data_IF_270121853927
#
_entry.id   IF_270121853927
#
_cell.length_a   1.000
_cell.length_b   1.000
_cell.length_c   1.000
_cell.angle_alpha   90.00
_cell.angle_beta   90.00
_cell.angle_gamma   90.00
#
_symmetry.space_group_name_H-M   'P 1'
#
loop_
_entity.id
_entity.type
_entity.pdbx_description
1 polymer ?
#
# COMPACT_ATOMS: atom_id res chain seq x y z
N UNK A 1 5.62 61.06 28.45
CA UNK A 1 6.66 60.09 27.83
C UNK A 1 6.23 59.07 26.60
N UNK A 2 7.10 60.00 25.48
CA UNK A 2 7.37 58.60 25.02
C UNK A 2 6.57 57.73 24.66
N UNK A 3 6.50 57.31 22.91
CA UNK A 3 7.30 57.32 21.50
C UNK A 3 6.61 56.40 20.92
N UNK A 4 5.85 57.31 20.01
CA UNK A 4 6.42 57.27 18.36
C UNK A 4 5.85 56.30 17.51
N UNK A 5 5.15 56.18 16.76
CA UNK A 5 4.54 56.74 15.45
C UNK A 5 5.09 55.70 14.48
N UNK A 6 4.13 54.84 13.34
CA UNK A 6 2.92 54.97 12.89
C UNK A 6 3.59 55.08 11.28
N UNK A 7 3.46 54.30 10.44
CA UNK A 7 2.96 54.28 8.85
C UNK A 7 4.18 53.79 7.94
N UNK A 8 3.48 52.91 7.05
CA UNK A 8 3.66 52.36 5.36
C UNK A 8 4.83 53.04 4.77
N UNK A 9 5.51 52.10 3.97
CA UNK A 9 5.15 52.85 2.69
C UNK A 9 5.69 51.70 1.43
N UNK A 10 5.08 51.03 0.40
CA UNK A 10 4.96 51.04 -0.83
C UNK A 10 6.42 51.75 -1.70
N UNK A 11 7.18 51.03 -2.37
CA UNK A 11 7.36 51.79 -3.81
C UNK A 11 8.61 52.56 -4.04
N UNK A 12 9.22 52.61 -4.98
CA UNK A 12 10.07 52.85 -6.08
C UNK A 12 11.36 53.07 -6.36
N UNK A 13 11.83 53.47 -7.01
CA UNK A 13 12.97 54.21 -8.43
C UNK A 13 14.37 53.60 -7.73
N UNK A 14 15.04 52.99 -8.45
CA UNK A 14 16.09 53.33 -9.50
C UNK A 14 16.97 54.75 -9.69
N UNK A 15 18.03 54.44 -10.04
CA UNK A 15 19.32 54.91 -11.05
C UNK A 15 20.83 55.05 -10.60
N UNK A 16 21.20 54.17 -11.80
CA UNK A 16 22.72 54.64 -12.40
C UNK A 16 23.86 54.65 -11.65
N UNK A 17 24.88 54.12 -12.34
CA UNK A 17 26.24 55.00 -12.73
C UNK A 17 27.39 54.09 -13.71
N UNK A 18 27.26 54.52 -15.19
CA UNK A 18 27.84 54.00 -16.11
C UNK A 18 29.47 54.57 -15.59
N UNK A 19 30.21 53.53 -15.95
CA UNK A 19 32.11 53.66 -16.10
C UNK A 19 32.39 52.61 -17.59
N UNK A 20 32.75 53.51 -18.36
CA UNK A 20 33.12 53.17 -20.04
C UNK A 20 34.82 53.29 -19.60
N UNK A 21 35.55 52.88 -20.81
CA UNK A 21 36.85 52.99 -20.99
C UNK A 21 38.51 52.36 -20.56
N UNK A 22 38.59 51.75 -21.59
CA UNK A 22 39.48 51.32 -22.20
C UNK A 22 40.22 50.46 -22.61
N UNK A 23 40.36 50.36 -23.89
CA UNK A 23 40.52 49.22 -24.75
C UNK A 23 42.19 48.71 -24.39
N UNK A 24 42.27 47.46 -24.34
CA UNK A 24 43.43 46.76 -24.46
C UNK A 24 44.23 45.88 -25.98
N UNK A 25 44.72 46.14 -26.79
CA UNK A 25 44.75 45.58 -27.41
C UNK A 25 44.57 44.01 -28.08
N UNK A 26 43.90 43.39 -28.86
CA UNK A 26 43.94 42.19 -29.36
C UNK A 26 44.84 41.32 -29.23
N UNK A 27 45.41 40.42 -28.24
CA UNK A 27 46.21 39.32 -28.30
C UNK A 27 45.83 38.52 -29.27
N UNK A 28 47.09 37.67 -30.20
CA UNK A 28 45.85 36.70 -31.34
C UNK A 28 45.27 35.71 -30.86
N UNK A 29 44.31 35.46 -30.99
CA UNK A 29 43.21 34.34 -30.74
C UNK A 29 43.92 33.41 -31.33
N UNK A 30 44.38 32.48 -30.71
CA UNK A 30 45.27 30.94 -30.71
C UNK A 30 43.60 30.51 -31.30
N UNK A 31 43.38 29.94 -32.60
CA UNK A 31 42.80 29.16 -32.89
C UNK A 31 42.31 28.17 -32.08
N UNK A 32 40.80 28.25 -31.84
CA UNK A 32 40.16 27.50 -30.61
C UNK A 32 40.92 25.95 -30.62
N UNK A 33 41.27 25.50 -29.29
CA UNK A 33 41.64 24.33 -29.43
C UNK A 33 40.52 22.79 -29.67
N UNK A 34 40.46 21.72 -30.64
CA UNK A 34 39.86 21.09 -30.65
C UNK A 34 39.35 20.42 -29.79
N UNK A 35 37.90 20.70 -29.25
CA UNK A 35 37.15 20.61 -28.49
C UNK A 35 37.91 19.18 -27.66
N UNK A 36 38.57 18.97 -26.68
CA UNK A 36 38.96 17.74 -26.14
C UNK A 36 37.68 16.49 -26.26
N UNK A 37 38.60 16.05 -27.17
CA UNK A 37 36.93 14.46 -27.76
C UNK A 37 36.77 14.24 -26.30
N UNK A 38 35.27 13.97 -25.92
CA UNK A 38 34.66 13.84 -25.34
C UNK A 38 35.20 12.76 -24.58
N UNK A 39 35.67 12.76 -23.64
CA UNK A 39 36.34 11.61 -22.69
C UNK A 39 35.34 10.34 -22.90
N UNK A 40 35.78 9.22 -23.11
CA UNK A 40 34.81 7.80 -23.83
C UNK A 40 34.37 7.47 -22.46
N UNK A 41 33.03 7.42 -22.57
CA UNK A 41 31.90 7.00 -21.87
C UNK A 41 32.41 5.74 -21.66
N UNK A 42 32.81 5.42 -20.49
CA UNK A 42 32.35 3.79 -20.42
C UNK A 42 31.98 2.75 -20.87
N UNK A 43 31.11 2.07 -21.75
CA UNK A 43 30.53 1.25 -22.21
C UNK A 43 30.22 -0.35 -22.54
N UNK A 44 28.87 -0.93 -21.78
CA UNK A 44 28.94 -2.53 -21.85
C UNK A 44 27.50 -2.25 -23.17
N UNK A 45 28.27 -3.55 -24.07
CA UNK A 45 27.37 -4.08 -24.83
C UNK A 45 27.46 -5.09 -25.13
N UNK A 46 26.53 -6.15 -25.72
CA UNK A 46 26.41 -7.76 -26.24
C UNK A 46 24.99 -7.97 -26.53
N UNK A 47 24.83 -9.02 -26.52
CA UNK A 47 23.73 -9.87 -27.26
C UNK A 47 23.25 -10.77 -25.87
N UNK A 48 22.07 -10.08 -25.53
CA UNK A 48 21.05 -11.10 -24.49
C UNK A 48 20.42 -12.63 -25.29
N UNK A 49 20.69 -13.50 -24.33
CA UNK A 49 19.82 -14.65 -24.97
C UNK A 49 18.90 -14.95 -23.82
N UNK A 50 17.20 -15.36 -24.23
CA UNK A 50 16.88 -15.73 -23.06
C UNK A 50 16.35 -17.49 -23.71
N UNK A 51 17.16 -17.87 -22.67
CA UNK A 51 16.95 -19.45 -23.09
C UNK A 51 15.84 -20.43 -21.91
N UNK A 52 14.71 -20.73 -22.49
CA UNK A 52 13.44 -21.43 -21.55
C UNK A 52 12.68 -20.42 -20.86
N UNK A 53 12.86 -19.02 -21.02
CA UNK A 53 11.41 -18.08 -21.05
C UNK A 53 10.49 -18.43 -22.18
N UNK A 54 9.16 -18.36 -22.18
CA UNK A 54 8.28 -18.19 -23.12
C UNK A 54 8.06 -17.09 -23.77
N UNK A 55 8.58 -17.56 -25.30
CA UNK A 55 9.01 -16.17 -26.34
C UNK A 55 8.16 -15.13 -26.34
N UNK A 56 6.80 -15.51 -26.64
CA UNK A 56 5.19 -14.70 -26.53
C UNK A 56 5.12 -14.52 -25.42
N UNK A 57 5.70 -14.61 -24.03
CA UNK A 57 5.35 -13.93 -22.96
C UNK A 57 5.92 -12.67 -22.18
N UNK A 58 7.50 -12.55 -23.29
CA UNK A 58 8.28 -11.35 -23.04
C UNK A 58 8.23 -10.60 -23.63
N UNK A 59 7.69 -9.37 -23.09
CA UNK A 59 7.28 -7.81 -23.96
C UNK A 59 8.82 -6.94 -23.39
N UNK A 60 9.18 -7.00 -23.02
CA UNK A 60 10.45 -6.03 -22.86
C UNK A 60 11.91 -6.88 -22.12
N UNK A 61 13.31 -6.45 -21.81
CA UNK A 61 14.44 -6.73 -21.16
C UNK A 61 15.10 -5.14 -21.37
N UNK A 62 15.14 -4.74 -20.30
CA UNK A 62 16.36 -3.98 -19.80
C UNK A 62 17.34 -4.53 -19.25
N UNK A 63 18.74 -4.00 -19.28
CA UNK A 63 20.08 -4.03 -18.99
C UNK A 63 20.06 -3.35 -17.95
N UNK A 64 20.90 -3.52 -16.72
CA UNK A 64 21.17 -1.71 -15.82
C UNK A 64 22.44 -2.70 -15.18
N UNK A 65 23.64 -1.38 -15.49
CA UNK A 65 24.51 -1.88 -14.86
C UNK A 65 24.63 -0.81 -13.84
N UNK A 66 25.22 -1.81 -12.51
CA UNK A 66 25.45 -1.47 -11.23
C UNK A 66 27.33 -1.65 -10.98
N UNK A 67 27.34 -0.71 -10.12
CA UNK A 67 28.87 -0.26 -9.41
C UNK A 67 29.02 -1.54 -8.61
N UNK A 68 27.89 -1.93 -8.35
CA UNK A 68 28.28 -2.28 -6.03
C UNK A 68 27.22 -3.23 -6.33
N UNK A 69 26.93 -4.57 -5.56
CA UNK A 69 25.57 -5.44 -5.27
C UNK A 69 25.65 -6.48 -4.12
N UNK A 70 25.36 -5.84 -2.85
CA UNK A 70 25.13 -6.50 -1.86
C UNK A 70 25.35 -7.49 -1.63
N UNK A 71 25.88 -8.63 -0.67
CA UNK A 71 25.69 -9.85 -0.66
C UNK A 71 23.94 -10.38 -0.68
N UNK A 72 23.36 -9.61 0.26
CA UNK A 72 21.98 -9.54 0.15
C UNK A 72 20.87 -9.75 -1.00
N UNK A 73 21.58 -8.02 -1.78
CA UNK A 73 20.51 -8.53 -3.03
C UNK A 73 21.07 -9.01 -4.26
N UNK A 74 22.17 -9.80 -4.47
CA UNK A 74 22.78 -11.21 -4.97
C UNK A 74 21.73 -12.05 -4.52
N UNK A 75 21.46 -12.50 -2.98
CA UNK A 75 20.53 -13.45 -2.73
C UNK A 75 19.00 -13.30 -2.82
N UNK A 76 18.80 -12.45 -3.15
CA UNK A 76 17.45 -12.20 -3.29
C UNK A 76 17.05 -11.97 -5.01
N UNK A 77 18.12 -11.39 -5.68
CA UNK A 77 18.18 -12.12 -7.04
C UNK A 77 18.24 -13.54 -7.42
N UNK A 78 18.98 -14.35 -6.75
CA UNK A 78 19.09 -15.65 -6.73
C UNK A 78 18.06 -16.46 -6.25
N UNK A 79 17.29 -16.22 -5.33
CA UNK A 79 16.04 -16.60 -4.65
C UNK A 79 14.60 -16.10 -5.65
N UNK A 80 14.80 -15.05 -6.11
CA UNK A 80 13.66 -14.32 -7.35
C UNK A 80 13.21 -15.42 -8.54
N UNK A 81 14.74 -15.71 -8.78
CA UNK A 81 15.13 -16.88 -9.84
C UNK A 81 14.07 -18.07 -9.89
N UNK A 82 14.55 -18.61 -8.80
CA UNK A 82 14.11 -20.14 -8.19
C UNK A 82 12.55 -19.87 -8.45
N UNK A 83 12.28 -19.29 -7.58
CA UNK A 83 10.32 -19.14 -7.42
C UNK A 83 9.69 -18.90 -8.35
N UNK A 84 10.68 -17.61 -9.59
CA UNK A 84 10.09 -17.97 -11.13
C UNK A 84 9.86 -18.93 -11.72
N UNK A 85 11.05 -19.50 -11.43
CA UNK A 85 11.26 -20.61 -12.01
C UNK A 85 10.71 -22.18 -12.23
N UNK A 86 9.55 -22.07 -10.53
CA UNK A 86 8.68 -22.75 -10.12
C UNK A 86 7.22 -22.43 -10.87
N UNK A 87 6.76 -21.28 -10.83
CA UNK A 87 6.08 -20.62 -11.27
C UNK A 87 5.67 -20.75 -13.18
N UNK A 88 7.11 -20.94 -13.44
CA UNK A 88 6.80 -20.94 -15.19
C UNK A 88 6.66 -22.44 -15.61
N UNK A 89 7.28 -23.17 -14.71
CA UNK A 89 7.45 -24.93 -14.84
C UNK A 89 5.88 -25.90 -14.35
N UNK A 90 5.29 -24.94 -13.47
CA UNK A 90 4.00 -25.17 -12.92
C UNK A 90 4.54 -26.63 -11.51
N UNK A 91 5.45 -26.91 -11.35
CA UNK A 91 6.30 -26.97 -9.85
C UNK A 91 5.48 -26.67 -8.52
N UNK A 92 4.88 -27.07 -7.92
CA UNK A 92 4.71 -26.57 -6.58
C UNK A 92 5.36 -27.66 -5.26
N UNK A 93 6.09 -26.67 -4.03
CA UNK A 93 6.11 -28.11 -3.56
C UNK A 93 4.71 -27.92 -2.42
N UNK A 94 4.12 -28.79 -1.76
CA UNK A 94 3.18 -29.21 -1.13
C UNK A 94 2.04 -27.68 -0.82
N UNK A 95 0.54 -27.73 -1.44
CA UNK A 95 -0.26 -26.65 -0.40
C UNK A 95 -0.88 -26.61 0.50
N UNK A 96 -0.64 -25.58 1.35
CA UNK A 96 -1.20 -26.15 2.83
C UNK A 96 -3.06 -25.18 2.52
N UNK A 97 -3.69 -25.77 3.34
CA UNK A 97 -4.96 -25.58 2.93
C UNK A 97 -5.67 -23.91 3.11
N UNK A 98 -6.20 -23.50 2.10
CA UNK A 98 -7.04 -22.18 1.74
C UNK A 98 -7.83 -21.57 2.71
N UNK A 99 -7.15 -20.39 3.52
CA UNK A 99 -8.17 -19.96 3.97
C UNK A 99 -9.28 -19.16 3.33
N UNK A 100 -10.58 -19.30 4.28
CA UNK A 100 -11.64 -18.81 4.21
C UNK A 100 -12.04 -17.04 3.86
N UNK A 101 -10.96 -16.97 5.01
CA UNK A 101 -11.02 -15.34 4.88
C UNK A 101 -9.39 -14.62 4.61
N UNK A 102 -9.49 -13.54 3.66
CA UNK A 102 -8.19 -13.14 3.15
C UNK A 102 -7.66 -12.73 3.83
N UNK A 103 -6.23 -12.92 3.79
CA UNK A 103 -4.97 -12.74 4.85
C UNK A 103 -5.07 -13.00 5.93
N UNK A 104 -5.54 -13.75 6.23
CA UNK A 104 -5.75 -14.92 7.67
C UNK A 104 -5.59 -16.13 7.83
N UNK A 105 -4.80 -16.24 8.72
CA UNK A 105 -4.52 -18.04 8.65
C UNK A 105 -5.87 -18.80 8.68
N UNK A 106 -6.08 -20.16 8.18
CA UNK A 106 -7.15 -20.83 8.37
C UNK A 106 -7.21 -20.99 9.66
N UNK A 107 -7.30 -21.45 10.71
CA UNK A 107 -7.32 -21.64 12.13
C UNK A 107 -8.12 -20.63 12.72
N UNK A 108 -7.28 -19.50 12.42
CA UNK A 108 -7.70 -17.96 13.13
C UNK A 108 -9.12 -17.39 11.84
N UNK A 109 -8.96 -17.99 11.02
CA UNK A 109 -10.27 -17.33 9.98
C UNK A 109 -11.37 -18.45 10.66
N UNK A 110 -11.57 -19.53 10.86
CA UNK A 110 -12.07 -20.02 11.53
C UNK A 110 -13.38 -19.77 12.93
N UNK A 111 -12.06 -19.26 13.72
CA UNK A 111 -12.72 -18.85 14.97
C UNK A 111 -13.11 -17.18 14.60
N UNK A 112 -12.68 -16.51 13.93
CA UNK A 112 -13.66 -15.16 13.31
C UNK A 112 -14.54 -15.47 12.99
N UNK A 113 -14.98 -16.35 11.87
CA UNK A 113 -15.76 -17.01 11.13
C UNK A 113 -17.26 -17.26 12.26
N UNK A 114 -16.72 -18.12 12.74
CA UNK A 114 -17.33 -18.57 14.28
C UNK A 114 -18.37 -17.31 15.23
N UNK A 115 -17.32 -16.40 15.37
CA UNK A 115 -17.70 -15.45 16.30
C UNK A 115 -18.47 -14.54 15.39
N UNK A 116 -18.37 -13.77 14.33
CA UNK A 116 -19.14 -13.55 13.83
C UNK A 116 -20.86 -13.72 13.17
N UNK A 117 -20.81 -14.83 13.13
CA UNK A 117 -22.18 -15.62 13.22
C UNK A 117 -22.47 -15.84 14.04
N UNK A 118 -21.96 -16.00 15.60
CA UNK A 118 -22.41 -16.28 17.06
C UNK A 118 -22.59 -14.43 17.13
N UNK A 119 -22.45 -13.47 17.08
CA UNK A 119 -22.53 -11.95 16.97
C UNK A 119 -24.39 -11.85 16.41
N UNK A 120 -24.20 -12.05 15.24
CA UNK A 120 -25.34 -11.69 14.34
C UNK A 120 -26.98 -12.45 14.50
N UNK A 121 -26.50 -13.82 15.66
CA UNK A 121 -27.46 -13.94 16.51
C UNK A 121 -28.25 -13.11 17.88
N UNK A 122 -27.29 -12.19 18.16
CA UNK A 122 -27.63 -11.43 19.57
C UNK A 122 -27.83 -9.88 19.53
N UNK A 123 -28.53 -9.76 18.18
CA UNK A 123 -28.95 -8.12 18.00
C UNK A 123 -30.02 -7.52 19.13
N UNK A 124 -29.82 -6.77 19.52
CA UNK A 124 -30.90 -5.94 20.70
C UNK A 124 -32.00 -5.65 20.54
N UNK A 125 -33.01 -6.86 21.35
CA UNK A 125 -34.09 -6.68 20.41
C UNK A 125 -34.76 -5.49 20.80
N UNK A 126 -36.14 -4.94 20.78
CA UNK A 126 -36.56 -3.72 20.84
C UNK A 126 -36.77 -3.71 22.11
N UNK A 127 -36.69 -2.60 22.78
CA UNK A 127 -36.94 -2.79 24.56
C UNK A 127 -38.19 -2.33 24.98
N UNK A 128 -39.23 -2.57 25.93
CA UNK A 128 -40.17 -2.36 26.46
C UNK A 128 -40.02 -1.66 27.86
N UNK A 129 -40.38 -0.80 28.11
CA UNK A 129 -40.26 -0.12 29.59
C UNK A 129 -41.84 0.12 30.63
N UNK A 130 -42.02 -0.40 31.00
CA UNK A 130 -43.17 0.16 31.89
C UNK A 130 -42.56 1.14 33.20
N UNK A 131 -43.59 2.07 33.03
CA UNK A 131 -43.70 3.50 33.69
C UNK A 131 -44.78 3.33 34.79
N UNK A 132 -44.42 3.34 36.13
CA UNK A 132 -45.51 3.73 36.57
C UNK A 132 -45.70 4.93 37.22
N UNK A 133 -46.82 5.29 36.95
CA UNK A 133 -47.60 6.98 36.72
C UNK A 133 -48.49 6.97 37.89
N UNK A 134 -48.06 6.25 38.90
CA UNK A 134 -48.88 5.85 40.33
C UNK A 134 -50.23 5.82 40.02
N UNK A 135 -50.77 5.01 41.42
CA UNK A 135 -52.32 5.00 41.65
C UNK A 135 -52.61 4.03 40.54
N UNK A 136 -51.79 2.58 40.85
CA UNK A 136 -51.79 1.35 40.00
C UNK A 136 -51.87 1.85 38.60
N UNK A 137 -51.60 2.74 37.90
CA UNK A 137 -50.91 2.72 36.60
C UNK A 137 -49.99 2.92 35.88
N UNK A 138 -49.38 1.32 35.03
CA UNK A 138 -48.44 1.01 34.02
C UNK A 138 -48.54 1.55 33.00
N UNK A 139 -47.68 2.21 32.39
CA UNK A 139 -47.60 2.36 30.72
C UNK A 139 -46.43 1.98 30.10
N UNK A 140 -46.77 1.52 29.19
CA UNK A 140 -45.56 0.96 28.45
C UNK A 140 -44.38 2.14 27.35
N UNK A 141 -44.18 2.03 26.66
CA UNK A 141 -43.09 2.66 25.92
C UNK A 141 -41.95 1.73 25.51
N UNK A 142 -42.27 1.79 24.27
CA UNK A 142 -41.38 0.84 23.31
C UNK A 142 -40.49 1.50 22.67
N UNK A 143 -39.02 1.01 22.39
CA UNK A 143 -38.03 1.19 21.64
C UNK A 143 -38.22 1.37 20.23
N UNK A 144 -38.54 3.03 18.97
CA UNK A 144 -38.87 2.62 17.97
C UNK A 144 -38.22 1.36 17.03
N UNK A 145 -39.59 1.30 16.35
CA UNK A 145 -39.07 -0.32 15.61
C UNK A 145 -38.75 -0.07 14.01
N UNK A 146 -38.79 1.48 13.90
CA UNK A 146 -37.90 1.60 12.54
C UNK A 146 -36.51 1.96 12.67
N UNK A 147 -36.49 2.34 13.40
CA UNK A 147 -34.58 2.38 14.03
C UNK A 147 -34.35 1.42 14.36
N UNK A 148 -35.52 0.14 15.19
CA UNK A 148 -34.46 -1.12 15.26
C UNK A 148 -34.65 -2.10 13.68
N UNK A 149 -35.56 -1.54 12.58
CA UNK A 149 -34.53 -2.74 11.87
C UNK A 149 -33.83 -2.14 10.84
N UNK A 150 -33.42 -0.90 11.21
CA UNK A 150 -32.56 0.07 10.59
C UNK A 150 -31.14 -0.76 10.77
N UNK A 151 -31.00 -0.14 12.04
CA UNK A 151 -29.88 -0.62 12.91
C UNK A 151 -29.55 -2.15 12.64
N UNK A 152 -30.63 -3.36 12.37
CA UNK A 152 -30.36 -4.58 12.16
C UNK A 152 -29.92 -4.66 10.87
N UNK A 153 -30.86 -4.11 10.22
CA UNK A 153 -30.04 -4.41 8.51
C UNK A 153 -28.70 -3.98 8.79
N UNK A 154 -28.28 -2.76 9.12
CA UNK A 154 -27.34 -2.18 8.83
C UNK A 154 -26.01 -2.64 9.66
N UNK A 155 -26.06 -3.84 10.66
CA UNK A 155 -25.33 -4.96 11.32
C UNK A 155 -25.18 -5.79 10.30
N UNK A 156 -26.57 -6.93 9.74
CA UNK A 156 -26.75 -8.23 9.24
C UNK A 156 -25.71 -7.53 7.78
N UNK A 157 -26.04 -6.23 7.54
CA UNK A 157 -24.64 -6.07 6.06
C UNK A 157 -23.10 -6.20 6.05
N UNK A 158 -22.82 -6.11 7.42
CA UNK A 158 -21.39 -6.55 7.72
C UNK A 158 -20.88 -7.63 7.20
N UNK A 159 -20.01 -7.68 6.87
CA UNK A 159 -19.34 -8.86 6.01
C UNK A 159 -17.25 -8.31 6.34
N UNK A 160 -17.05 -9.27 6.43
CA UNK A 160 -15.17 -9.09 6.45
C UNK A 160 -14.76 -8.50 5.34
N UNK A 161 -14.76 -8.03 3.98
CA UNK A 161 -14.28 -7.06 3.37
C UNK A 161 -14.98 -5.41 3.54
N UNK A 162 -15.98 -5.23 4.35
CA UNK A 162 -15.94 -3.95 4.53
C UNK A 162 -16.26 -3.61 6.38
N UNK A 163 -16.06 -4.08 7.12
CA UNK A 163 -16.14 -4.47 8.75
C UNK A 163 -15.31 -2.97 8.90
N UNK A 164 -14.77 -2.70 8.87
CA UNK A 164 -14.55 -0.97 9.74
C UNK A 164 -14.88 0.30 9.26
N UNK A 165 -15.42 -0.13 7.72
CA UNK A 165 -15.94 1.65 7.07
C UNK A 165 -17.21 1.39 7.20
N UNK A 166 -17.83 -0.33 7.21
CA UNK A 166 -19.33 0.04 8.39
C UNK A 166 -19.25 0.22 9.54
N UNK A 167 -18.59 -0.32 10.48
CA UNK A 167 -18.08 0.35 11.80
C UNK A 167 -18.69 1.50 11.92
N UNK A 168 -17.47 2.28 10.80
CA UNK A 168 -17.44 3.80 11.23
C UNK A 168 -18.67 4.24 11.01
N UNK A 169 -19.30 4.24 9.80
CA UNK A 169 -20.97 4.08 9.24
C UNK A 169 -21.29 4.38 10.61
N UNK A 170 -21.33 3.00 10.94
CA UNK A 170 -22.94 3.26 11.94
C UNK A 170 -22.78 3.66 13.38
N UNK A 171 -21.15 3.88 13.47
CA UNK A 171 -20.93 4.81 15.24
C UNK A 171 -21.34 6.27 14.17
N UNK A 172 -20.87 6.95 13.65
CA UNK A 172 -21.59 8.22 13.22
C UNK A 172 -22.86 8.27 12.92
N UNK A 173 -23.59 6.90 12.57
CA UNK A 173 -25.38 7.19 12.36
C UNK A 173 -25.53 7.33 13.76
N UNK A 174 -25.05 6.48 14.79
CA UNK A 174 -25.16 6.24 16.02
C UNK A 174 -25.51 7.70 17.10
N UNK A 175 -23.90 7.98 16.82
CA UNK A 175 -23.96 10.06 17.06
C UNK A 175 -25.34 10.76 16.84
N UNK A 176 -26.12 11.01 15.75
CA UNK A 176 -26.57 11.17 15.03
C UNK A 176 -27.95 11.04 15.99
N UNK A 177 -28.09 9.54 15.67
CA UNK A 177 -29.33 9.14 16.24
C UNK A 177 -29.66 9.41 17.77
N UNK A 178 -28.55 9.42 18.49
CA UNK A 178 -28.82 10.18 19.52
C UNK A 178 -28.86 11.51 20.13
N UNK A 179 -28.37 12.07 19.44
CA UNK A 179 -28.86 13.99 18.98
C UNK A 179 -29.60 13.96 18.83
N UNK A 180 -30.18 13.91 17.97
CA UNK A 180 -31.93 13.88 17.51
C UNK A 180 -32.93 13.03 18.20
N UNK A 181 -32.82 11.79 19.09
CA UNK A 181 -33.67 11.53 20.24
C UNK A 181 -33.95 12.47 20.91
N UNK A 182 -32.45 13.18 21.54
CA UNK A 182 -32.47 13.94 22.58
C UNK A 182 -33.09 15.26 22.10
N UNK A 183 -32.83 15.76 21.50
CA UNK A 183 -33.33 16.98 20.57
C UNK A 183 -34.91 16.79 20.42
N UNK A 184 -35.57 15.64 20.26
CA UNK A 184 -36.75 15.37 20.39
C UNK A 184 -37.57 15.33 21.11
N UNK A 185 -36.98 14.82 22.46
CA UNK A 185 -37.09 14.48 23.90
C UNK A 185 -37.42 16.25 24.48
N UNK A 186 -36.58 16.92 24.03
CA UNK A 186 -36.38 18.24 25.20
C UNK A 186 -37.80 18.79 24.75
N UNK A 187 -38.19 18.95 23.40
CA UNK A 187 -39.25 19.58 22.58
C UNK A 187 -40.58 18.94 23.37
N UNK A 188 -40.98 17.55 23.67
CA UNK A 188 -41.49 16.87 23.52
C UNK A 188 -42.53 17.45 25.10
N UNK A 189 -43.90 17.03 25.01
CA UNK A 189 -44.44 16.21 26.46
C UNK A 189 -43.78 15.16 27.38
N UNK A 190 -44.74 15.33 28.13
CA UNK A 190 -43.96 14.34 29.18
C UNK A 190 -44.11 12.79 28.34
N UNK A 191 -45.04 12.36 27.68
CA UNK A 191 -44.95 10.66 27.13
C UNK A 191 -44.02 10.87 26.20
N UNK A 192 -44.18 11.99 25.17
CA UNK A 192 -42.77 12.05 23.83
C UNK A 192 -41.48 11.92 24.83
N UNK A 193 -41.49 12.50 25.73
CA UNK A 193 -39.79 12.33 26.54
C UNK A 193 -39.54 11.54 27.55
N UNK A 194 -40.29 9.89 27.56
CA UNK A 194 -40.62 9.06 28.19
C UNK A 194 -40.42 8.36 27.07
N UNK A 195 -40.98 8.41 25.88
CA UNK A 195 -40.94 7.24 24.55
C UNK A 195 -39.12 7.65 24.29
N UNK A 196 -38.57 9.06 24.39
CA UNK A 196 -37.30 9.38 24.17
C UNK A 196 -36.19 9.07 24.89
N UNK A 197 -36.47 8.65 26.53
CA UNK A 197 -35.72 7.48 27.39
C UNK A 197 -35.68 6.31 26.98
N UNK A 198 -36.91 5.68 26.17
CA UNK A 198 -36.77 4.20 25.86
C UNK A 198 -35.94 4.21 24.88
N UNK A 199 -35.85 5.19 23.70
CA UNK A 199 -35.31 5.01 22.41
C UNK A 199 -33.44 5.41 23.04
N UNK A 200 -33.26 6.21 23.72
CA UNK A 200 -32.09 6.13 24.89
C UNK A 200 -31.78 4.83 25.17
N UNK A 201 -32.46 4.31 25.96
CA UNK A 201 -32.01 3.60 26.94
C UNK A 201 -31.89 1.85 25.93
N UNK A 202 -32.55 1.89 24.85
CA UNK A 202 -32.52 0.88 23.65
C UNK A 202 -31.03 1.32 22.56
N UNK A 203 -30.70 2.48 22.33
CA UNK A 203 -29.57 2.52 21.57
C UNK A 203 -28.52 2.34 22.43
N UNK A 204 -28.24 2.33 23.90
CA UNK A 204 -26.87 2.29 25.07
C UNK A 204 -26.95 0.92 24.48
N UNK A 205 -27.75 -0.18 24.28
CA UNK A 205 -27.71 -1.42 24.48
C UNK A 205 -27.46 -2.17 23.11
N UNK A 206 -27.37 -1.00 22.01
CA UNK A 206 -26.67 -1.29 20.80
C UNK A 206 -25.78 -0.70 20.62
N UNK A 207 -25.14 0.26 21.40
CA UNK A 207 -23.60 0.43 21.96
C UNK A 207 -22.83 -0.57 22.47
N UNK A 208 -23.45 -1.18 23.08
CA UNK A 208 -22.42 -2.41 24.21
C UNK A 208 -22.67 -3.35 23.22
N UNK A 209 -23.67 -3.61 21.88
CA UNK A 209 -23.70 -4.49 20.74
C UNK A 209 -22.01 -4.25 19.69
N UNK A 210 -22.16 -2.71 19.70
CA UNK A 210 -21.57 -2.57 18.55
C UNK A 210 -20.23 -2.12 19.13
N UNK A 211 -19.78 -2.41 20.49
CA UNK A 211 -18.80 -2.69 21.27
C UNK A 211 -17.94 -4.37 21.07
N UNK A 212 -18.93 -4.92 20.98
CA UNK A 212 -18.27 -6.42 20.47
C UNK A 212 -17.96 -6.78 19.47
N UNK A 213 -18.78 -5.56 18.28
CA UNK A 213 -18.22 -5.69 16.81
C UNK A 213 -16.83 -5.23 16.82
N UNK A 214 -16.71 -4.05 17.47
CA UNK A 214 -15.35 -3.29 17.69
C UNK A 214 -13.66 -4.75 17.88
N UNK A 215 -14.60 -5.10 18.98
CA UNK A 215 -13.67 -6.31 19.27
C UNK A 215 -13.39 -7.22 18.58
N UNK A 216 -13.88 -7.75 17.85
CA UNK A 216 -14.28 -8.60 16.40
C UNK A 216 -12.90 -8.15 15.53
N UNK A 217 -13.75 -6.83 15.01
CA UNK A 217 -12.65 -5.86 14.34
C UNK A 217 -11.18 -5.84 14.50
N UNK A 218 -10.80 -5.26 15.79
CA UNK A 218 -9.02 -5.84 16.41
C UNK A 218 -8.95 -7.32 16.60
N UNK A 219 -9.90 -8.19 16.84
CA UNK A 219 -8.93 -9.31 16.66
C UNK A 219 -8.75 -10.14 15.04
N UNK A 220 -9.75 -9.56 14.21
CA UNK A 220 -9.30 -9.48 13.03
C UNK A 220 -8.32 -9.01 12.24
N UNK A 221 -8.29 -7.50 12.73
CA UNK A 221 -6.68 -7.08 12.31
C UNK A 221 -5.18 -7.65 13.41
N UNK A 222 -5.74 -8.15 14.32
CA UNK A 222 -4.37 -8.87 15.25
C UNK A 222 -4.36 -10.10 14.60
N UNK A 223 -5.57 -10.61 14.21
CA UNK A 223 -5.19 -12.53 12.64
C UNK A 223 -4.46 -11.60 11.98
N UNK A 224 -4.64 -10.89 11.36
CA UNK A 224 -4.29 -10.30 9.92
C UNK A 224 -2.75 -10.12 10.38
N UNK A 225 -2.56 -9.53 10.99
CA UNK A 225 -1.30 -8.86 11.83
C UNK A 225 -0.31 -10.06 11.72
N UNK A 226 -0.83 -11.02 13.01
CA UNK A 226 0.09 -12.13 12.88
C UNK A 226 0.21 -13.11 12.13
N UNK A 227 -0.75 -12.90 10.91
CA UNK A 227 -0.62 -13.63 10.16
C UNK A 227 0.42 -13.09 9.21
N UNK A 228 0.52 -11.71 8.84
CA UNK A 228 2.08 -10.85 8.48
C UNK A 228 2.92 -11.36 9.19
N UNK A 229 2.76 -11.41 10.52
CA UNK A 229 3.75 -11.57 11.04
C UNK A 229 4.41 -12.72 10.51
N UNK A 230 3.95 -14.13 10.92
CA UNK A 230 4.03 -15.53 10.58
C UNK A 230 4.70 -15.48 9.48
N UNK A 231 3.81 -14.39 8.35
CA UNK A 231 4.73 -14.52 7.15
C UNK A 231 5.78 -13.57 6.69
N UNK A 232 6.00 -12.90 7.89
CA UNK A 232 7.55 -12.32 8.24
C UNK A 232 8.49 -12.67 9.22
N UNK A 233 7.91 -13.81 9.74
CA UNK A 233 9.13 -14.84 10.23
C UNK A 233 9.78 -15.51 9.51
N UNK A 234 11.18 -15.40 8.64
CA UNK A 234 12.25 -16.49 8.78
C UNK A 234 11.68 -17.51 7.83
N UNK A 235 10.52 -17.70 6.85
CA UNK A 235 10.76 -18.34 5.71
C UNK A 235 10.92 -17.59 4.30
N UNK A 236 12.01 -18.10 3.86
CA UNK A 236 12.60 -17.44 2.38
C UNK A 236 10.71 -18.00 1.60
N UNK A 237 10.29 -16.78 0.93
CA UNK A 237 9.09 -16.88 0.32
C UNK A 237 9.36 -18.54 -0.44
N UNK A 238 8.23 -19.21 -0.60
CA UNK A 238 8.21 -20.35 -1.55
C UNK A 238 7.26 -20.19 -3.11
N UNK A 239 6.77 -18.68 -2.97
CA UNK A 239 6.04 -19.09 -4.02
C UNK A 239 6.40 -17.56 -4.63
N UNK A 240 6.54 -17.42 -6.38
CA UNK A 240 6.70 -16.10 -6.81
C UNK A 240 5.86 -14.74 -6.28
N UNK A 241 4.51 -14.75 -6.40
CA UNK A 241 4.04 -13.91 -6.00
C UNK A 241 3.98 -13.15 -4.69
N UNK A 242 3.80 -13.84 -3.66
CA UNK A 242 4.53 -13.59 -2.65
C UNK A 242 5.98 -13.00 -2.43
N UNK A 243 6.76 -13.57 -3.14
CA UNK A 243 8.45 -12.87 -3.06
C UNK A 243 8.00 -11.44 -3.95
N UNK A 244 7.27 -11.19 -5.04
CA UNK A 244 7.02 -9.98 -6.21
C UNK A 244 6.44 -9.01 -5.17
N UNK A 245 5.44 -9.49 -4.67
CA UNK A 245 4.58 -8.31 -3.57
C UNK A 245 5.59 -8.08 -2.50
N UNK A 246 6.56 -8.80 -1.63
CA UNK A 246 7.87 -7.83 -0.94
C UNK A 246 8.61 -7.91 -0.86
N UNK A 247 9.43 -7.87 -2.01
CA UNK A 247 10.27 -7.26 -2.29
C UNK A 247 11.07 -6.96 -3.38
N UNK A 248 10.08 -6.55 -4.66
CA UNK A 248 9.97 -5.84 -5.74
C UNK A 248 10.76 -4.62 -5.40
N UNK A 249 9.96 -4.09 -4.89
CA UNK A 249 10.40 -2.54 -4.21
C UNK A 249 11.67 -2.58 -3.48
N UNK A 250 12.41 -3.39 -2.81
CA UNK A 250 13.81 -3.39 -1.83
C UNK A 250 14.79 -3.38 -3.02
N UNK A 251 14.00 -4.24 -4.47
CA UNK A 251 15.58 -4.97 -5.45
C UNK A 251 15.82 -3.21 -6.30
N UNK A 252 14.97 -2.61 -6.38
CA UNK A 252 14.63 -1.07 -6.94
C UNK A 252 15.50 -0.54 -6.63
N UNK A 253 15.30 -0.35 -5.04
CA UNK A 253 16.07 0.55 -4.18
C UNK A 253 17.54 0.22 -3.59
N UNK A 254 17.55 -0.96 -3.79
CA UNK A 254 19.35 -1.17 -3.29
C UNK A 254 20.03 -0.94 -4.99
N UNK A 255 19.54 -1.20 -5.81
CA UNK A 255 20.59 -1.10 -7.35
C UNK A 255 20.56 0.61 -7.68
N UNK A 256 19.10 1.06 -7.36
CA UNK A 256 18.70 2.42 -7.82
C UNK A 256 20.47 3.73 -7.39
N UNK A 257 20.63 3.60 -6.10
CA UNK A 257 22.15 4.07 -5.32
C UNK A 257 23.44 3.66 -6.43
N UNK A 258 23.36 3.01 -7.02
CA UNK A 258 24.92 2.50 -7.39
C UNK A 258 24.53 2.00 -8.81
N UNK A 259 23.23 2.73 -9.66
CA UNK A 259 23.23 2.70 -11.37
C UNK A 259 24.37 3.82 -11.95
N UNK A 260 24.73 2.46 -12.85
CA UNK A 260 25.62 3.31 -13.76
C UNK A 260 25.59 3.55 -15.13
N UNK A 261 24.81 2.90 -15.23
CA UNK A 261 23.40 2.91 -16.63
C UNK A 261 22.49 2.00 -16.63
N UNK A 262 21.32 2.46 -17.62
CA UNK A 262 20.44 1.58 -18.03
C UNK A 262 19.93 1.36 -19.64
N UNK A 263 19.68 0.33 -20.31
CA UNK A 263 19.00 0.44 -21.33
C UNK A 263 18.40 -1.01 -21.99
N UNK A 264 17.56 -0.51 -22.64
CA UNK A 264 16.58 -1.61 -22.97
C UNK A 264 17.48 -2.33 -23.97
N UNK A 265 17.32 -4.28 -24.64
CA UNK A 265 17.80 -4.84 -25.93
C UNK A 265 16.68 -4.36 -26.44
N UNK A 266 17.26 -4.87 -27.69
CA UNK A 266 16.35 -4.60 -28.95
C UNK A 266 16.07 -6.09 -29.12
N UNK A 267 14.71 -6.50 -30.37
CA UNK A 267 14.21 -7.86 -30.54
C UNK A 267 15.31 -8.74 -30.84
N UNK A 268 16.12 -8.54 -31.03
CA UNK A 268 17.39 -9.48 -32.09
C UNK A 268 18.39 -9.80 -30.54
N UNK A 269 17.94 -9.27 -29.02
CA UNK A 269 18.53 -9.16 -28.12
C UNK A 269 19.96 -8.31 -27.86
N UNK A 270 19.98 -7.29 -28.64
CA UNK A 270 21.08 -6.82 -28.82
C UNK A 270 21.35 -5.56 -27.72
N UNK A 271 22.10 -5.00 -27.08
CA UNK A 271 22.28 -3.62 -26.50
C UNK A 271 23.65 -3.08 -26.08
N UNK A 272 23.20 -1.90 -25.91
CA UNK A 272 24.43 -1.05 -25.95
C UNK A 272 24.31 -0.35 -25.00
N UNK A 273 24.70 -0.29 -23.70
CA UNK A 273 24.21 0.68 -22.02
C UNK A 273 25.70 1.29 -21.53
N UNK A 274 25.63 2.77 -20.99
CA UNK A 274 26.56 3.19 -20.20
C UNK A 274 27.14 2.92 -18.93
N UNK A 275 28.17 3.00 -18.63
CA UNK A 275 28.92 2.32 -17.53
C UNK A 275 29.74 0.88 -17.69
N UNK A 276 30.24 0.36 -16.98
CA UNK A 276 31.10 -0.74 -16.65
C UNK A 276 30.84 -1.03 -15.20
N UNK A 277 30.38 -2.42 -15.15
CA UNK A 277 29.70 -3.02 -13.62
C UNK A 277 29.37 -4.25 -13.90
N UNK A 278 29.20 -4.67 -12.84
CA UNK A 278 27.72 -5.50 -12.81
C UNK A 278 26.61 -5.57 -13.58
N UNK A 279 26.05 -6.87 -14.16
CA UNK A 279 25.16 -6.62 -14.90
C UNK A 279 23.85 -7.03 -14.17
N UNK A 280 22.97 -6.59 -14.41
CA UNK A 280 21.73 -7.10 -13.85
C UNK A 280 20.61 -6.97 -15.15
N UNK A 281 19.57 -7.95 -15.10
CA UNK A 281 18.86 -8.03 -16.31
C UNK A 281 17.25 -7.88 -15.87
N UNK A 282 16.30 -6.93 -16.28
CA UNK A 282 15.10 -7.03 -16.08
C UNK A 282 14.42 -7.59 -17.41
N UNK A 283 13.46 -8.73 -17.24
CA UNK A 283 12.59 -9.53 -18.37
C UNK A 283 11.40 -8.86 -17.59
N UNK A 284 10.30 -8.17 -18.60
CA UNK A 284 8.97 -8.12 -18.81
C UNK A 284 8.22 -9.17 -19.30
N UNK A 285 7.11 -9.85 -18.08
CA UNK A 285 6.73 -10.79 -19.07
C UNK A 285 5.38 -10.62 -18.32
N UNK A 286 4.58 -10.27 -19.73
CA UNK A 286 2.89 -9.36 -19.45
C UNK A 286 2.97 -8.57 -18.47
N UNK A 287 2.43 -9.00 -17.42
CA UNK A 287 2.11 -7.84 -16.23
C UNK A 287 3.29 -8.07 -14.95
N UNK A 288 4.50 -8.56 -15.16
CA UNK A 288 5.21 -8.96 -14.19
C UNK A 288 6.45 -8.73 -14.28
N UNK A 289 7.71 -8.22 -13.68
CA UNK A 289 8.86 -8.17 -13.66
C UNK A 289 9.45 -8.95 -13.30
N UNK A 290 10.86 -9.94 -13.37
CA UNK A 290 11.77 -10.56 -12.94
C UNK A 290 13.16 -9.86 -13.51
N UNK A 291 14.20 -10.22 -12.32
CA UNK A 291 15.69 -9.82 -12.28
C UNK A 291 17.01 -10.73 -12.47
N UNK A 292 17.54 -10.83 -13.50
CA UNK A 292 18.51 -11.70 -13.47
C UNK A 292 20.04 -11.14 -13.28
N UNK A 293 21.12 -12.62 -12.93
CA UNK A 293 22.08 -11.84 -12.57
C UNK A 293 23.04 -12.58 -13.33
N UNK A 294 23.12 -12.43 -15.07
CA UNK A 294 23.87 -13.19 -16.19
C UNK A 294 25.21 -13.07 -15.80
N UNK A 295 25.71 -14.34 -16.05
CA UNK A 295 27.26 -14.99 -15.01
C UNK A 295 27.02 -15.15 -13.99
N UNK A 296 26.21 -14.92 -13.12
CA UNK A 296 26.11 -16.22 -11.92
C UNK A 296 26.63 -17.57 -12.38
N UNK A 297 27.10 -18.34 -11.38
CA UNK A 297 27.34 -19.45 -11.47
C UNK A 297 26.30 -20.27 -11.65
N UNK A 298 24.87 -19.95 -11.40
CA UNK A 298 23.84 -20.71 -11.19
C UNK A 298 22.47 -20.09 -12.31
N UNK A 299 22.79 -19.23 -13.21
CA UNK A 299 22.04 -18.41 -14.20
C UNK A 299 22.26 -19.35 -15.51
N UNK A 300 21.18 -20.06 -15.98
CA UNK A 300 21.35 -20.60 -17.01
C UNK A 300 20.46 -20.23 -18.65
N UNK A 301 19.24 -19.35 -17.43
CA UNK A 301 18.07 -18.52 -18.80
C UNK A 301 18.35 -17.36 -19.45
N UNK A 302 19.37 -16.25 -18.81
CA UNK A 302 19.88 -15.06 -18.76
C UNK A 302 21.54 -15.19 -19.10
N UNK A 303 21.58 -15.51 -20.30
CA UNK A 303 23.07 -15.21 -20.68
C UNK A 303 23.22 -14.14 -21.97
N UNK A 304 24.84 -13.82 -21.76
CA UNK A 304 25.13 -12.41 -22.72
C UNK A 304 26.28 -13.06 -23.44
N UNK A 305 25.95 -13.02 -25.05
CA UNK A 305 26.88 -13.81 -25.74
C UNK A 305 28.01 -12.72 -25.86
N UNK A 306 28.81 -12.18 -26.48
CA UNK A 306 29.59 -11.37 -27.42
C UNK A 306 29.73 -10.05 -25.83
N UNK A 307 29.88 -10.23 -25.11
CA UNK A 307 29.66 -9.47 -23.95
C UNK A 307 31.47 -8.67 -24.49
N UNK A 308 30.97 -7.43 -24.43
CA UNK A 308 32.06 -6.39 -24.63
C UNK A 308 31.84 -5.08 -23.80
N UNK A 309 32.56 -4.93 -22.78
CA UNK A 309 32.86 -3.74 -22.12
C UNK A 309 34.51 -2.87 -21.95
N UNK A 310 34.10 -1.63 -22.67
CA UNK A 310 35.18 -0.27 -22.70
C UNK A 310 35.51 0.62 -21.79
#
# INVERSE_FOLDING_TARGET
>A
MLSRLLYVSSAFVSLFLFAACSDTPSKPVAAPKPAAAAKSVAKTAGILKLDGLPPESVSAAEVIIVSELSADARKRISRQRELFEYKITGQTEGGAAVSAIPDVAPADAVKLDAAMRALKGQFPAVLVMDVDLGNNRLRKFQSDSGLHQEYKYLFSALKWDNLERGLKFISEKMETSNQEILAAGEKADDDGYRQAEANIAWLKSVRSYFAEYFALATDYHEAKDRYIDAQTVDQDPTDWDTYAAMYAHMLIMDTSEHILGSGFAAEDGSFEVKGHGIMIVRVELGVVSAYFLPGSGTEERVRIDDLRQF
#
